data_IF_380239690499
#
_entry.id   IF_380239690499
#
_cell.length_a   1.000
_cell.length_b   1.000
_cell.length_c   1.000
_cell.angle_alpha   90.00
_cell.angle_beta   90.00
_cell.angle_gamma   90.00
#
_symmetry.space_group_name_H-M   'P 1'
#
loop_
_entity.id
_entity.type
_entity.pdbx_description
1 polymer ?
#
# COMPACT_ATOMS: atom_id res chain seq x y z
N UNK A 1 11.18 -13.16 8.83
CA UNK A 1 11.18 -11.97 8.92
C UNK A 1 12.22 -11.41 8.77
N UNK A 2 13.26 -11.53 9.81
CA UNK A 2 14.62 -11.27 10.32
C UNK A 2 15.58 -10.99 9.01
N UNK A 3 15.65 -12.17 8.02
CA UNK A 3 16.13 -11.62 6.63
C UNK A 3 15.36 -10.58 5.78
N UNK A 4 14.10 -10.32 5.76
CA UNK A 4 13.87 -9.52 4.77
C UNK A 4 13.97 -7.83 5.56
N UNK A 5 14.18 -7.70 6.96
CA UNK A 5 14.37 -6.33 7.42
C UNK A 5 15.88 -6.79 6.95
N UNK A 6 16.91 -7.37 7.49
CA UNK A 6 18.41 -7.43 7.26
C UNK A 6 19.01 -6.75 5.50
N UNK A 7 17.76 -7.45 5.09
CA UNK A 7 18.28 -7.25 3.37
C UNK A 7 17.69 -5.71 2.88
N UNK A 8 16.49 -5.38 3.61
CA UNK A 8 15.88 -3.89 3.20
C UNK A 8 16.65 -2.93 4.09
N UNK A 9 16.83 -3.32 4.83
CA UNK A 9 18.38 -2.24 5.90
C UNK A 9 19.53 -1.75 5.07
N UNK A 10 19.91 -3.06 4.57
CA UNK A 10 20.98 -2.83 3.40
C UNK A 10 21.09 -1.80 2.11
N UNK A 11 19.55 -2.62 1.59
CA UNK A 11 19.26 -1.81 0.03
C UNK A 11 19.09 -0.57 0.66
N UNK A 12 18.33 -0.16 1.49
CA UNK A 12 17.76 1.39 1.80
C UNK A 12 19.10 2.19 1.97
N UNK A 13 20.14 1.36 2.80
CA UNK A 13 21.51 2.29 3.10
C UNK A 13 22.17 2.49 1.82
N UNK A 14 22.23 1.86 0.59
CA UNK A 14 23.10 1.86 -0.56
C UNK A 14 22.36 3.13 -1.43
N UNK A 15 20.45 3.00 -1.22
CA UNK A 15 20.11 3.62 -2.22
C UNK A 15 20.34 5.44 -1.63
N UNK A 16 20.11 5.68 -0.03
CA UNK A 16 20.15 6.81 0.46
C UNK A 16 21.82 7.08 -0.05
N UNK A 17 23.36 6.31 0.32
CA UNK A 17 24.32 6.75 0.13
C UNK A 17 24.08 7.00 -1.76
N UNK A 18 23.64 6.62 -2.62
CA UNK A 18 23.66 6.78 -3.94
C UNK A 18 22.83 8.21 -4.52
N UNK A 19 21.55 8.14 -3.39
CA UNK A 19 21.47 9.81 -4.09
C UNK A 19 21.59 10.57 -3.30
N UNK A 20 22.40 10.70 -2.36
CA UNK A 20 23.44 11.50 -1.90
C UNK A 20 24.73 12.23 -3.01
N UNK A 21 25.69 10.75 -3.09
CA UNK A 21 26.48 11.02 -3.86
C UNK A 21 25.95 11.56 -5.67
N UNK A 22 24.87 11.81 -5.61
CA UNK A 22 23.97 12.45 -7.01
C UNK A 22 23.64 13.75 -6.71
N UNK A 23 24.10 13.94 -5.32
CA UNK A 23 23.26 15.25 -4.90
C UNK A 23 21.82 15.41 -4.69
N UNK A 24 20.92 14.97 -4.69
CA UNK A 24 19.55 14.08 -4.73
C UNK A 24 19.20 14.84 -3.26
N UNK A 25 18.34 15.98 -4.03
CA UNK A 25 17.37 16.84 -2.69
C UNK A 25 16.39 16.09 -1.77
N UNK A 26 16.29 15.16 -0.65
CA UNK A 26 15.62 14.43 -0.16
C UNK A 26 14.56 14.86 0.15
N UNK A 27 14.16 15.90 0.37
CA UNK A 27 12.80 17.08 0.89
C UNK A 27 11.81 17.20 -0.34
N UNK A 28 12.50 16.71 -1.57
CA UNK A 28 11.15 16.54 -3.01
C UNK A 28 11.41 15.16 -3.15
N UNK A 29 11.65 14.25 -2.49
CA UNK A 29 11.55 13.42 -2.78
C UNK A 29 10.46 12.27 -1.96
N UNK A 30 10.12 11.28 -2.44
CA UNK A 30 9.02 10.22 -2.07
C UNK A 30 10.01 8.31 -2.08
N UNK A 31 9.96 7.65 -0.87
CA UNK A 31 10.47 6.24 -0.84
C UNK A 31 9.06 5.30 -0.86
N UNK A 32 9.53 4.39 -2.02
CA UNK A 32 8.34 3.27 -2.33
C UNK A 32 8.95 2.24 -1.84
N UNK A 33 9.26 1.97 -0.23
CA UNK A 33 9.49 0.77 -0.42
C UNK A 33 9.08 -0.72 -0.49
N UNK A 34 9.29 -1.81 -0.50
CA UNK A 34 8.39 -3.05 -1.01
C UNK A 34 8.01 -3.32 0.44
N UNK A 35 6.74 -3.71 0.23
CA UNK A 35 5.43 -4.14 0.80
C UNK A 35 4.08 -4.95 -0.64
N UNK A 36 5.06 -5.46 -1.43
CA UNK A 36 4.25 -6.03 -2.61
C UNK A 36 3.82 -7.78 -2.09
N UNK A 37 2.85 -7.72 -2.84
CA UNK A 37 2.03 -9.46 -2.96
C UNK A 37 1.04 -9.88 -1.94
N UNK A 38 0.93 -8.83 -0.85
CA UNK A 38 -0.09 -8.58 0.38
C UNK A 38 -1.59 -8.88 -0.43
N UNK A 39 -2.48 -9.11 0.60
CA UNK A 39 -4.19 -9.28 0.39
C UNK A 39 -4.24 -7.49 -0.05
N UNK A 40 -5.18 -7.41 -0.63
CA UNK A 40 -6.26 -5.88 0.10
C UNK A 40 -6.21 -5.55 1.27
N UNK A 41 -6.86 -6.42 2.34
CA UNK A 41 -7.15 -6.43 3.44
C UNK A 41 -5.60 -6.33 4.13
N UNK A 42 -4.47 -6.94 3.74
CA UNK A 42 -2.99 -7.23 4.87
C UNK A 42 -2.95 -6.09 4.68
N UNK A 43 -2.61 -5.75 3.31
CA UNK A 43 -2.21 -4.37 3.14
C UNK A 43 -2.37 -2.74 3.98
N UNK A 44 -3.94 -2.95 4.19
CA UNK A 44 -4.57 -1.72 5.17
C UNK A 44 -3.85 -1.86 6.35
N UNK A 45 -4.04 -3.71 6.98
CA UNK A 45 -4.30 -3.83 8.38
C UNK A 45 -2.62 -3.80 8.76
N UNK A 46 -1.46 -3.67 7.65
CA UNK A 46 0.01 -3.45 8.19
C UNK A 46 -0.11 -2.03 8.29
N UNK A 47 -0.70 -1.29 7.05
CA UNK A 47 -0.28 0.30 7.00
C UNK A 47 -0.97 0.63 7.95
N UNK A 48 -2.05 0.03 8.82
CA UNK A 48 -2.46 0.90 10.18
C UNK A 48 -1.56 1.02 11.31
N UNK A 49 -0.89 -0.77 11.37
CA UNK A 49 0.01 -1.50 12.34
C UNK A 49 0.81 -0.47 12.48
N UNK A 50 1.49 0.04 11.37
CA UNK A 50 2.93 0.97 11.44
C UNK A 50 2.56 2.18 11.85
N UNK A 51 1.27 2.68 11.71
CA UNK A 51 0.91 4.44 12.09
C UNK A 51 0.33 4.01 13.42
N UNK A 52 0.00 2.85 13.82
CA UNK A 52 -0.46 2.71 15.41
C UNK A 52 1.22 2.70 16.51
N UNK A 53 2.30 2.65 15.25
CA UNK A 53 3.10 2.09 16.40
C UNK A 53 3.80 3.33 17.53
N UNK A 54 3.94 3.39 18.89
CA UNK A 54 4.84 4.44 20.04
C UNK A 54 5.83 4.90 19.47
N UNK A 55 6.55 4.63 18.10
CA UNK A 55 7.67 5.21 17.90
C UNK A 55 7.45 6.44 17.07
N UNK A 56 8.95 7.15 17.27
CA UNK A 56 8.90 8.74 16.54
C UNK A 56 9.50 8.09 14.83
N UNK A 57 8.30 8.57 14.40
CA UNK A 57 8.14 8.78 12.56
C UNK A 57 8.18 9.92 12.32
N UNK A 58 9.43 10.19 11.81
CA UNK A 58 9.85 11.84 11.48
C UNK A 58 9.38 11.96 9.63
N UNK A 59 8.33 11.03 9.47
CA UNK A 59 8.42 10.66 7.88
C UNK A 59 6.88 10.72 7.75
N UNK A 60 6.17 10.64 6.80
CA UNK A 60 4.72 10.07 6.58
C UNK A 60 4.91 8.88 6.24
N UNK A 61 3.85 7.65 6.73
CA UNK A 61 3.93 6.54 6.29
C UNK A 61 2.42 6.47 5.49
N UNK A 62 2.42 6.65 4.45
CA UNK A 62 1.09 6.46 3.81
C UNK A 62 1.43 5.32 1.96
N UNK A 63 0.56 4.88 1.26
CA UNK A 63 0.18 4.50 0.64
C UNK A 63 0.01 4.70 -0.83
N UNK A 64 0.88 3.35 -1.65
CA UNK A 64 0.75 3.67 -3.21
C UNK A 64 0.58 2.44 -3.65
N UNK A 65 -0.78 2.43 -3.55
CA UNK A 65 -1.33 1.19 -3.98
C UNK A 65 -2.20 1.26 -5.60
N UNK A 66 -1.52 0.65 -6.54
CA UNK A 66 -2.47 0.17 -8.01
C UNK A 66 -3.43 -0.75 -7.69
N UNK A 67 -2.66 -2.23 -7.85
CA UNK A 67 -3.73 -3.21 -7.80
C UNK A 67 -4.60 -3.54 -6.51
N UNK A 68 -4.07 -2.70 -5.38
CA UNK A 68 -5.03 -3.16 -4.13
C UNK A 68 -5.82 -2.30 -4.10
N UNK A 69 -6.06 -0.94 -5.04
CA UNK A 69 -7.32 -0.36 -5.00
C UNK A 69 -8.43 -0.74 -6.28
N UNK A 70 -7.75 -0.88 -7.16
CA UNK A 70 -8.16 -1.28 -8.59
C UNK A 70 -8.64 -2.63 -8.93
N UNK A 71 -8.45 -3.22 -7.83
CA UNK A 71 -8.66 -4.81 -8.18
C UNK A 71 -10.59 -5.18 -7.65
N UNK A 72 -11.11 -4.43 -6.77
CA UNK A 72 -12.07 -4.90 -6.41
C UNK A 72 -12.86 -3.56 -7.22
N UNK A 73 -12.32 -2.52 -7.78
CA UNK A 73 -13.13 -1.86 -9.11
C UNK A 73 -13.27 -2.43 -10.37
N UNK A 74 -12.45 -3.07 -10.79
CA UNK A 74 -12.18 -3.76 -11.89
C UNK A 74 -13.20 -4.97 -12.16
N UNK A 75 -13.23 -5.64 -11.05
CA UNK A 75 -14.08 -7.13 -10.78
C UNK A 75 -15.24 -6.61 -10.79
N UNK A 76 -16.14 -5.50 -9.95
CA UNK A 76 -17.42 -5.22 -9.99
C UNK A 76 -17.45 -3.79 -11.30
N UNK A 77 -16.76 -3.62 -11.81
CA UNK A 77 -17.33 -3.29 -12.96
C UNK A 77 -17.94 -3.96 -14.75
N UNK A 78 -16.45 -5.07 -14.11
CA UNK A 78 -16.89 -6.03 -15.41
C UNK A 78 -16.53 -5.24 -16.56
N UNK A 79 -16.44 -4.21 -17.23
CA UNK A 79 -16.35 -3.67 -18.64
C UNK A 79 -18.23 -2.84 -18.63
N UNK A 80 -18.99 -2.81 -17.84
CA UNK A 80 -20.12 -2.51 -18.36
C UNK A 80 -20.64 -1.61 -17.24
N UNK A 81 -21.05 -0.35 -18.43
CA UNK A 81 -21.51 0.78 -18.26
C UNK A 81 -22.65 0.97 -17.29
N UNK A 82 -23.38 -0.23 -16.66
CA UNK A 82 -24.30 -0.28 -15.84
C UNK A 82 -23.99 -0.31 -14.71
N UNK A 83 -22.49 -0.49 -14.20
CA UNK A 83 -21.79 -1.02 -12.81
C UNK A 83 -20.69 0.04 -12.41
N UNK A 84 -21.10 1.11 -13.60
CA UNK A 84 -20.18 2.40 -12.77
C UNK A 84 -20.16 2.67 -11.78
N UNK A 85 -21.55 3.07 -11.13
CA UNK A 85 -21.50 3.44 -9.75
C UNK A 85 -21.33 2.66 -8.87
N UNK A 86 -21.51 1.57 -8.76
CA UNK A 86 -21.35 0.21 -7.83
C UNK A 86 -19.77 0.26 -7.98
N UNK A 87 -18.81 0.24 -9.21
CA UNK A 87 -17.60 0.31 -9.32
C UNK A 87 -17.02 1.47 -8.35
N UNK A 88 -17.14 2.72 -8.25
CA UNK A 88 -16.84 3.97 -8.03
C UNK A 88 -16.73 3.45 -6.22
N UNK A 89 -18.46 3.32 -5.96
CA UNK A 89 -18.52 3.40 -4.46
C UNK A 89 -17.74 2.12 -3.71
N UNK A 90 -17.35 1.15 -4.24
CA UNK A 90 -16.48 -0.09 -4.54
C UNK A 90 -14.95 0.51 -4.49
N UNK A 91 -14.53 1.45 -5.47
CA UNK A 91 -13.04 2.42 -5.12
C UNK A 91 -13.05 3.09 -4.13
N UNK A 92 -14.39 4.02 -3.74
CA UNK A 92 -13.89 5.41 -2.96
C UNK A 92 -14.05 4.60 -1.21
N UNK A 93 -14.87 2.86 -1.10
CA UNK A 93 -14.38 2.68 -0.41
C UNK A 93 -13.42 2.33 0.58
N UNK A 94 -12.47 1.60 -0.37
CA UNK A 94 -11.37 2.01 -0.32
C UNK A 94 -10.25 2.32 -0.08
N UNK A 95 -10.16 3.92 -1.03
CA UNK A 95 -9.52 4.26 -0.41
C UNK A 95 -9.94 5.14 0.98
N UNK A 96 -10.99 5.01 1.23
CA UNK A 96 -11.44 5.24 2.60
C UNK A 96 -10.76 4.66 3.74
N UNK A 97 -10.98 3.24 3.35
CA UNK A 97 -9.95 2.12 4.43
C UNK A 97 -8.54 2.37 4.42
N UNK A 98 -7.83 2.80 3.57
CA UNK A 98 -6.52 2.94 3.70
C UNK A 98 -6.46 4.46 4.27
N UNK A 99 -7.04 5.59 3.84
CA UNK A 99 -6.99 6.88 4.32
C UNK A 99 -6.89 6.90 5.73
N UNK A 100 -7.91 6.18 6.18
CA UNK A 100 -8.12 5.78 7.82
C UNK A 100 -6.98 4.96 8.54
N UNK A 101 -6.52 4.34 7.33
CA UNK A 101 -5.33 3.22 8.24
C UNK A 101 -3.83 4.22 8.00
N UNK A 102 -3.87 5.11 7.54
CA UNK A 102 -2.36 6.31 7.05
C UNK A 102 -2.57 7.09 8.91
N UNK A 103 -4.00 6.76 9.09
CA UNK A 103 -4.11 7.99 10.37
C UNK A 103 -4.27 6.85 11.93
N UNK A 104 -3.83 5.59 11.63
CA UNK A 104 -4.27 4.57 12.72
C UNK A 104 -5.81 4.39 12.86
N UNK A 105 -6.64 5.11 12.47
CA UNK A 105 -8.09 5.22 12.85
C UNK A 105 -8.74 4.24 12.14
N UNK A 106 -8.01 2.71 11.46
CA UNK A 106 -8.93 2.19 10.67
C UNK A 106 -9.25 0.56 11.08
N UNK A 107 -10.60 -0.35 10.95
CA UNK A 107 -10.92 -0.69 11.91
C UNK A 107 -10.85 -2.74 10.74
N UNK A 108 -10.06 -3.15 11.72
CA UNK A 108 -9.35 -4.97 10.50
C UNK A 108 -10.97 -5.40 10.48
N UNK A 109 -11.21 -5.81 9.26
CA UNK A 109 -12.28 -6.99 9.23
C UNK A 109 -13.66 -6.03 8.60
N UNK A 110 -13.60 -5.01 8.07
CA UNK A 110 -14.80 -4.16 8.01
C UNK A 110 -14.56 -4.23 5.80
N UNK A 111 -13.46 -4.76 5.74
CA UNK A 111 -13.57 -4.85 3.95
C UNK A 111 -14.05 -6.16 3.91
N UNK A 112 -15.26 -6.34 2.88
CA UNK A 112 -15.99 -7.31 2.60
C UNK A 112 -14.59 -8.58 1.50
N UNK A 113 -15.60 -9.63 1.30
CA UNK A 113 -14.66 -10.94 0.98
C UNK A 113 -13.70 -10.98 0.26
N UNK A 114 -13.90 -9.88 -1.18
CA UNK A 114 -13.02 -9.76 -2.06
C UNK A 114 -11.79 -8.88 -1.78
N UNK A 115 -11.76 -8.18 -0.56
CA UNK A 115 -10.43 -7.98 -0.02
C UNK A 115 -9.42 -8.91 0.80
N UNK A 116 -10.12 -10.54 0.49
CA UNK A 116 -9.34 -11.08 1.23
C UNK A 116 -8.17 -12.38 0.04
N UNK A 117 -8.81 -11.70 -1.38
CA UNK A 117 -8.30 -12.28 -2.44
C UNK A 117 -6.33 -11.70 -2.66
N UNK A 118 -5.54 -13.11 -2.55
CA UNK A 118 -4.23 -12.78 -2.90
C UNK A 118 -4.19 -12.07 -4.40
N UNK A 119 -2.64 -10.95 -4.68
CA UNK A 119 -2.85 -9.89 -5.41
C UNK A 119 -1.56 -10.43 -6.11
N UNK A 120 -0.92 -12.04 -5.67
CA UNK A 120 0.47 -12.01 -6.17
C UNK A 120 0.28 -12.77 -7.54
N UNK A 121 1.10 -12.15 -8.20
CA UNK A 121 0.84 -12.91 -9.92
C UNK A 121 2.57 -12.39 -9.81
N UNK A 122 3.42 -13.86 -9.90
CA UNK A 122 4.70 -14.72 -10.77
C UNK A 122 4.98 -13.99 -12.20
N UNK A 123 6.11 -13.14 -12.09
CA UNK A 123 6.23 -12.52 -13.05
C UNK A 123 5.28 -11.42 -13.90
N UNK A 124 4.66 -10.48 -12.86
CA UNK A 124 3.96 -9.21 -13.28
C UNK A 124 5.13 -7.99 -13.57
N UNK A 125 4.59 -7.56 -14.84
CA UNK A 125 5.31 -6.58 -15.23
C UNK A 125 4.34 -5.48 -14.85
N UNK A 126 5.06 -4.11 -14.99
CA UNK A 126 4.21 -3.16 -14.40
C UNK A 126 4.08 -2.07 -16.23
#
# INVERSE_FOLDING_TARGET
MKKCAAVNETILAAVYKALNDHCVLLEGTLLKPNMGGQTKEEATVNLYAMNKLEVLKPWMLSFSSGRALQHCTLQTWAGKKENVAKAQEAFLFRCKANSDATLGKYIAGSSGELALESLYVKGYKY
#
